data_IF_547915975281
#
_entry.id   IF_547915975281
#
_cell.length_a   1.000
_cell.length_b   1.000
_cell.length_c   1.000
_cell.angle_alpha   90.00
_cell.angle_beta   90.00
_cell.angle_gamma   90.00
#
_symmetry.space_group_name_H-M   'P 1'
#
loop_
_entity.id
_entity.type
_entity.pdbx_description
1 polymer ?
#
# COMPACT_ATOMS: atom_id res chain seq x y z
N UNK A 1 -13.42 -12.62 -23.04
CA UNK A 1 -12.24 -12.29 -22.31
C UNK A 1 -12.37 -13.32 -20.79
N UNK A 2 -12.39 -14.76 -21.62
CA UNK A 2 -12.37 -15.22 -20.26
C UNK A 2 -11.27 -15.56 -19.47
N UNK A 3 -10.52 -15.02 -18.51
CA UNK A 3 -9.07 -15.05 -17.80
C UNK A 3 -9.20 -16.89 -17.16
N UNK A 4 -8.29 -17.14 -17.92
CA UNK A 4 -7.63 -18.58 -17.77
C UNK A 4 -7.73 -18.97 -15.66
N UNK A 5 -7.83 -20.12 -15.51
CA UNK A 5 -7.91 -20.22 -14.01
C UNK A 5 -6.86 -19.70 -13.61
N UNK A 6 -7.41 -19.67 -12.30
CA UNK A 6 -6.66 -18.54 -11.00
C UNK A 6 -5.33 -18.64 -10.99
N UNK A 7 -4.49 -18.69 -11.31
CA UNK A 7 -2.98 -18.62 -10.83
C UNK A 7 -2.37 -17.28 -10.48
N UNK A 8 -3.16 -16.75 -9.58
CA UNK A 8 -2.93 -15.68 -8.46
C UNK A 8 -1.29 -16.23 -8.00
N UNK A 9 -0.08 -15.36 -8.34
CA UNK A 9 0.84 -15.89 -7.50
C UNK A 9 0.89 -15.19 -6.11
N UNK A 10 2.00 -16.18 -5.08
CA UNK A 10 2.06 -16.18 -4.34
C UNK A 10 3.42 -14.47 -4.12
N UNK A 11 2.91 -13.49 -3.26
CA UNK A 11 3.52 -12.38 -3.26
C UNK A 11 4.55 -12.22 -1.77
N UNK A 12 5.51 -12.17 -2.36
CA UNK A 12 6.67 -12.28 -0.55
C UNK A 12 7.19 -10.70 -0.50
N UNK A 13 7.19 -9.91 0.48
CA UNK A 13 8.13 -8.91 0.98
C UNK A 13 9.54 -9.27 0.98
N UNK A 14 10.69 -8.43 0.65
CA UNK A 14 11.46 -9.20 0.58
C UNK A 14 12.80 -7.63 1.81
N UNK A 15 13.79 -8.23 2.45
CA UNK A 15 14.40 -6.79 3.22
C UNK A 15 15.66 -8.19 2.42
N UNK A 16 17.01 -6.62 2.64
CA UNK A 16 18.83 -6.79 1.89
C UNK A 16 19.03 -7.67 2.89
N UNK A 17 18.79 -7.84 4.43
CA UNK A 17 18.94 -8.48 5.44
C UNK A 17 19.01 -9.88 5.40
N UNK A 18 19.76 -10.78 4.92
CA UNK A 18 19.85 -11.99 4.90
C UNK A 18 19.01 -12.71 6.56
N UNK A 19 19.39 -12.29 7.09
CA UNK A 19 18.46 -12.44 8.27
C UNK A 19 17.31 -12.45 8.64
N UNK A 20 16.61 -11.81 7.75
CA UNK A 20 15.06 -11.74 7.57
C UNK A 20 14.32 -12.61 6.63
N UNK A 21 14.66 -13.62 6.27
CA UNK A 21 14.92 -14.26 4.92
C UNK A 21 13.57 -15.36 5.28
N UNK A 22 12.84 -15.54 6.40
CA UNK A 22 12.47 -16.89 7.18
C UNK A 22 10.72 -16.80 6.20
N UNK A 23 10.40 -15.26 6.07
CA UNK A 23 9.01 -15.21 5.17
C UNK A 23 9.38 -15.78 3.61
N UNK A 24 10.61 -15.15 3.06
CA UNK A 24 11.05 -15.70 1.81
C UNK A 24 10.85 -17.41 1.62
N UNK A 25 11.75 -17.94 2.77
CA UNK A 25 11.32 -19.19 2.72
C UNK A 25 10.27 -20.11 2.08
N UNK A 26 9.16 -19.63 3.44
CA UNK A 26 8.07 -20.27 3.47
C UNK A 26 7.06 -19.96 2.21
N UNK A 27 7.34 -18.67 1.81
CA UNK A 27 6.57 -18.64 0.36
C UNK A 27 7.26 -19.32 -0.89
N UNK A 28 8.36 -19.49 -0.65
CA UNK A 28 8.92 -20.43 -1.91
C UNK A 28 8.66 -22.05 -1.71
N UNK A 29 8.88 -22.55 -0.26
CA UNK A 29 7.76 -23.84 -0.07
C UNK A 29 6.86 -24.28 -0.63
N UNK A 30 5.76 -23.23 0.04
CA UNK A 30 4.26 -22.99 -0.63
C UNK A 30 4.33 -22.62 -2.03
N UNK A 31 4.86 -21.95 -2.44
CA UNK A 31 5.00 -22.10 -4.40
C UNK A 31 5.37 -23.02 -5.09
N UNK A 32 6.45 -23.65 -4.35
CA UNK A 32 6.73 -25.13 -5.06
C UNK A 32 5.11 -26.19 -4.66
N UNK A 33 4.90 -26.41 -3.78
CA UNK A 33 3.84 -27.08 -3.34
C UNK A 33 2.55 -27.10 -4.30
N UNK A 34 2.38 -25.62 -4.49
CA UNK A 34 0.79 -25.35 -5.18
C UNK A 34 0.86 -25.03 -6.83
N UNK A 35 2.68 -25.31 -6.87
CA UNK A 35 3.15 -24.97 -8.56
C UNK A 35 2.36 -23.33 -9.02
N UNK A 36 2.95 -22.41 -8.03
CA UNK A 36 2.30 -21.33 -8.33
C UNK A 36 3.15 -20.50 -8.37
N UNK A 37 3.46 -19.48 -9.31
CA UNK A 37 4.48 -18.14 -9.54
C UNK A 37 4.58 -17.51 -8.20
N UNK A 38 6.30 -17.42 -8.01
CA UNK A 38 6.67 -16.65 -6.70
C UNK A 38 6.99 -15.41 -7.20
N UNK A 39 6.34 -14.25 -6.51
CA UNK A 39 6.59 -12.63 -7.11
C UNK A 39 7.18 -12.38 -5.09
N UNK A 40 8.71 -11.67 -5.61
CA UNK A 40 9.44 -10.89 -4.90
C UNK A 40 9.15 -9.57 -4.80
N UNK A 41 8.66 -8.92 -3.79
CA UNK A 41 8.47 -7.39 -3.78
C UNK A 41 9.48 -6.94 -2.45
N UNK A 42 10.43 -5.74 -3.27
CA UNK A 42 11.05 -4.97 -2.29
C UNK A 42 10.52 -3.57 -2.04
N UNK A 43 10.12 -2.84 -0.87
CA UNK A 43 9.64 -1.38 -0.85
C UNK A 43 10.98 -0.60 -0.06
N UNK A 44 11.42 -0.03 -0.81
CA UNK A 44 12.02 1.68 -0.80
C UNK A 44 11.12 2.66 -0.28
N UNK A 45 11.33 3.50 0.54
CA UNK A 45 11.02 4.75 0.14
C UNK A 45 10.94 5.31 -0.63
N UNK A 46 10.04 6.13 -1.30
CA UNK A 46 10.28 7.01 -2.52
C UNK A 46 10.69 8.09 -1.55
N UNK A 47 11.43 9.04 -2.76
CA UNK A 47 11.93 10.67 -2.65
C UNK A 47 10.57 11.16 -2.24
N UNK A 48 10.54 11.87 -1.08
CA UNK A 48 9.54 13.07 -0.58
C UNK A 48 9.07 13.20 -2.12
N UNK A 49 7.54 12.74 -1.99
CA UNK A 49 6.93 13.81 -3.11
C UNK A 49 6.88 15.37 -2.87
N UNK A 50 7.50 15.79 -4.24
CA UNK A 50 7.33 17.59 -3.91
C UNK A 50 6.19 17.92 -3.96
N UNK A 51 4.99 17.16 -4.02
CA UNK A 51 3.46 17.09 -3.56
C UNK A 51 2.81 17.09 -2.25
N UNK A 52 3.98 16.48 -1.35
CA UNK A 52 3.21 16.08 -0.39
C UNK A 52 3.18 17.59 1.06
N UNK A 53 4.01 18.17 0.70
CA UNK A 53 3.77 19.53 1.48
C UNK A 53 3.08 20.64 0.82
N UNK A 54 3.15 20.82 -0.10
CA UNK A 54 1.67 21.94 -0.70
C UNK A 54 0.82 21.72 0.41
N UNK A 55 0.67 22.20 0.83
CA UNK A 55 -0.81 22.48 1.89
C UNK A 55 -2.14 21.69 1.02
N UNK A 56 -2.52 20.44 0.95
CA UNK A 56 -4.14 20.53 1.76
C UNK A 56 -3.49 20.72 3.02
N UNK A 57 -4.29 21.79 2.93
CA UNK A 57 -5.25 22.54 4.22
C UNK A 57 -6.71 21.47 3.68
N UNK A 58 -6.87 20.72 4.49
CA UNK A 58 -8.03 19.89 4.10
C UNK A 58 -8.91 20.74 4.03
N UNK A 59 -10.07 20.88 3.28
CA UNK A 59 -11.34 21.76 3.11
C UNK A 59 -12.60 21.45 4.21
N UNK A 60 -11.88 20.47 4.59
CA UNK A 60 -13.60 20.18 6.14
C UNK A 60 -12.85 21.25 6.99
N UNK A 61 -11.66 21.93 7.16
CA UNK A 61 -11.64 23.40 8.27
C UNK A 61 -11.93 24.22 7.89
N UNK A 62 -11.85 24.95 6.55
CA UNK A 62 -12.64 25.45 6.03
C UNK A 62 -14.42 25.57 5.89
N UNK A 63 -15.01 24.50 6.08
CA UNK A 63 -16.39 24.13 6.30
C UNK A 63 -17.22 24.24 7.76
N UNK A 64 -15.83 24.31 8.66
CA UNK A 64 -16.42 24.41 10.51
C UNK A 64 -16.55 25.79 10.89
N UNK A 65 -15.67 26.48 9.72
CA UNK A 65 -15.78 28.03 10.01
C UNK A 65 -17.35 29.47 9.29
N UNK A 66 -17.14 28.05 7.90
CA UNK A 66 -18.87 28.75 7.47
C UNK A 66 -19.77 28.19 8.35
N UNK A 67 -20.28 26.87 9.02
CA UNK A 67 -21.46 26.64 9.70
C UNK A 67 -21.17 27.60 10.77
N UNK A 68 -20.18 27.66 11.51
CA UNK A 68 -20.23 28.84 12.83
C UNK A 68 -20.91 30.16 12.47
N UNK A 69 -20.61 30.84 11.57
CA UNK A 69 -20.48 32.02 10.79
C UNK A 69 -21.86 32.24 10.34
N UNK A 70 -22.61 30.94 9.89
CA UNK A 70 -24.11 30.90 9.29
C UNK A 70 -25.16 30.11 10.63
N UNK A 71 -24.58 29.81 11.78
CA UNK A 71 -25.18 29.69 13.04
C UNK A 71 -25.53 31.04 14.36
N UNK A 72 -25.24 32.06 13.82
CA UNK A 72 -25.38 32.80 14.77
C UNK A 72 -26.52 33.98 14.51
N UNK A 73 -27.37 33.61 13.24
CA UNK A 73 -28.34 34.46 12.98
C UNK A 73 -29.64 33.67 13.35
N UNK A 74 -29.80 34.45 14.87
CA UNK A 74 -31.30 34.06 15.50
C UNK A 74 -32.01 35.35 15.49
#
# INVERSE_FOLDING_TARGET
MTSSPDTRPIVVGIDPDPSKRLALAWAADEADRHRLPLRLVHAREAPPSRYRTAELTPAWETWDEALRTLGTLR
#
